data_IF_447803569292
#
_entry.id   IF_447803569292
#
_cell.length_a   1.000
_cell.length_b   1.000
_cell.length_c   1.000
_cell.angle_alpha   90.00
_cell.angle_beta   90.00
_cell.angle_gamma   90.00
#
_symmetry.space_group_name_H-M   'P 1'
#
loop_
_entity.id
_entity.type
_entity.pdbx_description
1 polymer ?
#
# COMPACT_ATOMS: atom_id res chain seq x y z
N UNK A 1 28.43 -10.99 -9.29
CA UNK A 1 28.03 -9.54 -9.12
C UNK A 1 27.41 -8.64 -8.47
N UNK A 2 26.73 -8.08 -7.83
CA UNK A 2 25.90 -7.60 -7.53
C UNK A 2 25.99 -6.13 -7.46
N UNK A 3 25.22 -5.12 -7.73
CA UNK A 3 25.44 -3.66 -8.01
C UNK A 3 24.23 -2.68 -7.48
N UNK A 4 24.15 -2.37 -6.26
CA UNK A 4 22.72 -1.34 -6.09
C UNK A 4 23.15 -0.06 -6.09
N UNK A 5 22.66 0.63 -6.43
CA UNK A 5 22.32 1.95 -6.28
C UNK A 5 21.30 2.73 -5.80
N UNK A 6 21.21 3.19 -4.67
CA UNK A 6 20.26 4.10 -4.08
C UNK A 6 20.27 5.29 -3.62
N UNK A 7 19.71 6.09 -3.89
CA UNK A 7 19.04 7.78 -4.40
C UNK A 7 17.95 8.18 -3.39
N UNK A 8 18.51 8.85 -2.70
CA UNK A 8 17.18 9.79 -1.68
C UNK A 8 17.31 11.30 -1.98
N UNK A 9 16.77 12.30 -2.13
CA UNK A 9 17.25 13.74 -2.33
C UNK A 9 15.41 14.39 -2.54
N UNK A 10 15.61 15.32 -1.32
CA UNK A 10 14.44 16.18 -0.93
C UNK A 10 14.51 16.82 -2.35
N UNK A 11 13.51 17.15 -3.23
CA UNK A 11 13.63 18.21 -4.08
C UNK A 11 12.98 19.82 -3.72
N UNK A 12 12.13 19.50 -3.05
CA UNK A 12 11.43 20.76 -2.44
C UNK A 12 10.89 20.75 -0.55
N UNK A 13 10.78 22.24 -0.35
CA UNK A 13 10.14 21.99 1.26
C UNK A 13 8.64 20.89 1.85
N UNK A 14 8.08 20.72 0.18
CA UNK A 14 6.86 20.28 -0.17
C UNK A 14 6.97 18.70 -0.96
N UNK A 15 8.09 18.75 -1.40
CA UNK A 15 8.26 17.63 -2.26
C UNK A 15 9.59 17.04 -2.02
N UNK A 16 9.28 15.41 -1.55
CA UNK A 16 10.44 14.76 -1.06
C UNK A 16 10.12 13.45 -2.17
N UNK A 17 11.62 13.16 -2.57
CA UNK A 17 11.86 11.62 -3.24
C UNK A 17 12.49 11.03 -2.31
N UNK A 18 12.31 10.52 -1.49
CA UNK A 18 12.73 9.86 -0.42
C UNK A 18 13.92 8.30 -1.31
N UNK A 19 13.43 7.81 -2.11
CA UNK A 19 13.86 6.48 -2.73
C UNK A 19 13.92 5.94 -4.01
N UNK A 20 15.05 6.04 -4.42
CA UNK A 20 15.44 5.42 -5.99
C UNK A 20 16.01 4.24 -5.99
N UNK A 21 15.64 3.20 -5.78
CA UNK A 21 17.01 2.18 -5.75
C UNK A 21 16.91 1.23 -7.00
N UNK A 22 17.92 0.85 -7.58
CA UNK A 22 18.56 0.69 -8.80
C UNK A 22 19.24 -0.38 -8.18
N UNK A 23 18.68 -1.86 -8.10
CA UNK A 23 19.95 -3.21 -8.06
C UNK A 23 19.62 -3.87 -9.59
N UNK A 24 21.09 -4.09 -9.64
CA UNK A 24 21.57 -5.11 -11.23
C UNK A 24 22.10 -6.20 -10.16
N UNK A 25 21.69 -7.55 -10.85
CA UNK A 25 22.35 -8.78 -9.96
C UNK A 25 22.63 -9.48 -11.34
N UNK A 26 24.12 -9.74 -11.57
CA UNK A 26 25.01 -10.38 -12.22
C UNK A 26 24.43 -12.16 -12.52
N UNK A 27 24.40 -12.78 -13.88
CA UNK A 27 23.73 -14.30 -14.22
C UNK A 27 24.61 -14.95 -12.72
N UNK A 28 25.81 -14.67 -12.34
CA UNK A 28 26.24 -16.07 -11.29
C UNK A 28 26.35 -15.90 -9.90
N UNK A 29 25.14 -14.81 -9.73
CA UNK A 29 25.08 -14.39 -7.89
C UNK A 29 24.12 -14.89 -7.50
N UNK A 30 24.09 -16.24 -6.74
CA UNK A 30 22.91 -16.15 -5.76
C UNK A 30 23.00 -16.01 -4.79
N UNK A 31 21.83 -15.55 -4.33
CA UNK A 31 21.68 -14.97 -2.62
C UNK A 31 21.82 -16.05 -2.18
N UNK A 32 22.73 -16.09 -0.55
CA UNK A 32 22.87 -17.37 0.32
C UNK A 32 21.24 -17.99 0.72
N UNK A 33 20.42 -17.02 0.63
CA UNK A 33 18.69 -17.84 1.05
C UNK A 33 18.39 -18.91 -0.05
N UNK A 34 19.05 -17.76 -1.37
CA UNK A 34 18.17 -19.19 -2.46
C UNK A 34 19.41 -20.25 -2.76
N UNK A 35 20.15 -20.65 -1.99
CA UNK A 35 20.93 -21.86 -2.07
C UNK A 35 20.18 -23.29 -1.98
N UNK A 36 19.96 -23.94 -2.80
CA UNK A 36 19.40 -25.27 -2.51
C UNK A 36 20.00 -26.39 -3.22
N UNK A 37 20.96 -27.15 -2.73
CA UNK A 37 22.23 -27.82 -2.94
C UNK A 37 21.20 -29.37 -3.88
N UNK A 38 20.30 -29.31 -3.94
CA UNK A 38 19.19 -30.26 -4.34
C UNK A 38 18.70 -30.02 -5.79
N UNK A 39 18.73 -28.56 -6.31
CA UNK A 39 18.14 -28.17 -7.55
C UNK A 39 18.72 -27.36 -8.27
N UNK A 40 19.55 -28.08 -9.13
CA UNK A 40 20.32 -27.21 -10.61
C UNK A 40 19.74 -26.44 -11.53
N UNK A 41 18.22 -26.89 -11.49
CA UNK A 41 17.47 -26.21 -12.74
C UNK A 41 16.27 -25.39 -12.17
N UNK A 42 16.67 -24.20 -11.54
CA UNK A 42 15.11 -23.33 -11.30
C UNK A 42 15.55 -22.15 -10.44
N UNK A 43 17.19 -21.57 -10.50
CA UNK A 43 17.03 -19.97 -10.01
C UNK A 43 16.58 -18.93 -10.30
N UNK A 44 15.76 -18.27 -9.69
CA UNK A 44 15.23 -17.03 -9.67
C UNK A 44 15.63 -16.26 -9.97
N UNK A 45 16.47 -15.90 -11.67
CA UNK A 45 17.28 -15.13 -12.02
C UNK A 45 17.07 -14.07 -12.15
N UNK A 46 16.67 -13.34 -11.13
CA UNK A 46 16.67 -12.02 -10.71
C UNK A 46 17.40 -10.85 -11.79
N UNK A 47 17.17 -10.35 -12.43
CA UNK A 47 17.96 -9.93 -13.83
C UNK A 47 18.13 -8.03 -12.65
N UNK A 48 17.23 -7.37 -12.36
CA UNK A 48 16.91 -6.17 -12.67
C UNK A 48 15.85 -6.01 -11.30
N UNK A 49 16.02 -5.20 -10.52
CA UNK A 49 14.74 -4.27 -10.02
C UNK A 49 14.83 -2.50 -9.63
N UNK A 50 13.84 -2.48 -10.11
CA UNK A 50 13.78 -0.78 -9.65
C UNK A 50 12.55 -0.05 -8.88
N UNK A 51 13.00 0.71 -7.97
CA UNK A 51 11.68 0.49 -6.70
C UNK A 51 12.17 2.33 -6.41
N UNK A 52 10.84 2.97 -6.63
CA UNK A 52 10.88 4.33 -6.79
C UNK A 52 9.86 4.78 -5.62
N UNK A 53 9.84 5.77 -4.83
CA UNK A 53 8.98 6.19 -3.78
C UNK A 53 9.25 8.07 -4.07
N UNK A 54 8.07 8.17 -4.30
CA UNK A 54 7.71 9.65 -4.22
C UNK A 54 6.66 10.19 -2.92
N UNK A 55 6.80 11.22 -2.29
CA UNK A 55 5.86 11.67 -1.18
C UNK A 55 6.12 13.48 -1.52
N UNK A 56 4.79 13.68 -1.19
CA UNK A 56 4.83 15.30 -1.37
C UNK A 56 3.58 15.47 -0.48
N UNK A 57 4.40 16.85 0.19
CA UNK A 57 3.32 17.28 1.63
C UNK A 57 3.10 18.78 0.79
N UNK A 58 1.85 19.10 1.25
CA UNK A 58 1.14 20.03 0.11
C UNK A 58 -0.08 20.47 1.12
N UNK A 59 0.71 21.48 1.74
CA UNK A 59 0.25 22.53 3.32
C UNK A 59 -0.33 20.92 4.06
N UNK A 60 -2.11 21.07 4.14
CA UNK A 60 -2.72 19.91 5.05
C UNK A 60 -2.46 18.61 4.28
N UNK A 61 -2.40 18.18 2.97
CA UNK A 61 -2.27 17.14 2.61
C UNK A 61 -1.12 16.72 2.23
N UNK A 62 -1.37 15.38 2.09
CA UNK A 62 0.38 14.40 2.00
C UNK A 62 -0.27 13.44 0.59
N UNK A 63 0.57 13.03 -0.19
CA UNK A 63 0.39 11.85 -1.38
C UNK A 63 2.00 11.28 -1.28
N UNK A 64 1.40 10.30 -1.32
CA UNK A 64 2.20 9.39 -1.50
C UNK A 64 2.59 7.89 -2.69
N UNK A 65 3.21 7.86 -3.39
CA UNK A 65 3.21 7.38 -4.58
C UNK A 65 4.19 6.18 -4.28
N UNK A 66 4.74 5.10 -4.62
CA UNK A 66 5.72 3.81 -4.45
C UNK A 66 5.48 3.10 -5.73
N UNK A 67 6.48 2.37 -6.76
CA UNK A 67 6.30 1.46 -7.23
C UNK A 67 7.64 0.55 -7.34
N UNK A 68 7.63 -0.44 -7.80
CA UNK A 68 8.56 -1.02 -7.93
C UNK A 68 8.36 -2.18 -9.67
N UNK A 69 9.28 -2.39 -10.07
CA UNK A 69 9.50 -3.29 -10.89
C UNK A 69 10.47 -4.75 -10.77
N UNK A 70 10.05 -5.53 -11.47
CA UNK A 70 11.16 -6.82 -11.35
C UNK A 70 11.33 -7.69 -12.32
N UNK A 71 12.29 -7.92 -13.45
CA UNK A 71 12.79 -8.30 -14.69
C UNK A 71 13.45 -9.75 -14.18
N UNK A 72 13.20 -10.92 -14.56
CA UNK A 72 13.64 -11.96 -14.86
C UNK A 72 14.31 -12.57 -15.86
N UNK A 73 15.53 -13.16 -15.68
CA UNK A 73 16.49 -13.58 -16.79
C UNK A 73 16.18 -15.00 -18.07
N UNK A 74 14.98 -15.71 -17.16
CA UNK A 74 14.77 -17.09 -17.68
C UNK A 74 12.83 -16.97 -18.66
N UNK A 75 12.41 -15.52 -18.12
CA UNK A 75 11.10 -15.42 -18.68
C UNK A 75 11.07 -14.16 -18.92
N UNK A 76 10.70 -13.81 -20.42
CA UNK A 76 10.00 -11.89 -20.64
C UNK A 76 9.13 -11.41 -19.98
N UNK A 77 8.93 -12.01 -18.86
CA UNK A 77 7.72 -11.60 -17.68
C UNK A 77 8.58 -10.62 -16.40
N UNK A 78 7.80 -9.44 -16.31
CA UNK A 78 8.16 -8.47 -15.33
C UNK A 78 6.86 -8.38 -14.66
N UNK A 79 7.45 -8.30 -13.14
CA UNK A 79 6.60 -8.14 -11.77
C UNK A 79 6.32 -6.59 -12.03
N UNK A 80 5.00 -6.31 -11.57
CA UNK A 80 5.14 -4.79 -11.12
C UNK A 80 4.06 -4.59 -9.72
N UNK A 81 4.45 -3.53 -9.19
CA UNK A 81 3.81 -3.40 -8.06
C UNK A 81 3.97 -2.03 -8.18
N UNK A 82 3.09 -0.79 -7.59
CA UNK A 82 2.46 0.29 -7.50
C UNK A 82 1.39 0.70 -5.99
N UNK A 83 1.62 1.59 -5.62
CA UNK A 83 1.30 1.63 -4.38
C UNK A 83 0.99 3.68 -4.52
N UNK A 84 -0.43 3.82 -4.37
CA UNK A 84 -0.67 5.52 -4.46
C UNK A 84 -1.30 5.52 -3.06
N UNK A 85 -1.30 6.43 -2.17
CA UNK A 85 -1.92 6.86 -0.71
C UNK A 85 -1.64 8.53 -0.90
N UNK A 86 -3.09 9.40 -0.37
CA UNK A 86 -2.85 10.44 -0.71
C UNK A 86 -4.26 10.82 1.14
N UNK A 87 -3.47 11.73 1.55
CA UNK A 87 -4.19 11.98 2.87
C UNK A 87 -4.27 13.38 2.86
N UNK A 88 -5.71 13.87 3.38
CA UNK A 88 -5.75 15.15 3.69
C UNK A 88 -6.66 15.82 4.93
N UNK A 89 -6.04 16.84 5.66
CA UNK A 89 -6.76 17.21 6.92
C UNK A 89 -7.69 18.18 6.75
N UNK A 90 -8.68 18.20 6.94
CA UNK A 90 -9.40 20.06 6.56
C UNK A 90 -10.15 19.81 8.12
N UNK A 91 -9.56 20.91 9.12
CA UNK A 91 -9.78 21.09 10.45
C UNK A 91 -9.11 20.33 10.90
N UNK A 92 -9.77 19.43 12.04
CA UNK A 92 -10.12 18.56 12.66
C UNK A 92 -10.55 16.96 12.19
N UNK A 93 -10.65 17.44 10.78
CA UNK A 93 -10.91 16.12 9.77
C UNK A 93 -10.02 15.51 9.13
N UNK A 94 -9.79 14.07 9.31
CA UNK A 94 -8.84 13.40 8.58
C UNK A 94 -9.37 12.26 7.22
N UNK A 95 -9.16 12.50 5.97
CA UNK A 95 -9.39 11.82 4.80
C UNK A 95 -8.00 11.11 4.50
N UNK A 96 -8.40 10.11 3.96
CA UNK A 96 -7.01 8.87 3.68
C UNK A 96 -7.80 8.22 2.53
N UNK A 97 -7.11 8.51 1.16
CA UNK A 97 -7.46 7.70 0.17
C UNK A 97 -6.35 6.46 -0.19
N UNK A 98 -6.10 5.44 -0.30
CA UNK A 98 -5.18 4.73 -0.97
C UNK A 98 -5.41 3.68 -1.79
N UNK A 99 -4.86 3.06 -2.57
CA UNK A 99 -4.84 2.48 -3.98
C UNK A 99 -3.80 1.45 -4.50
N UNK A 100 -3.45 0.35 -4.30
CA UNK A 100 -2.50 -0.87 -4.46
C UNK A 100 -2.60 -1.32 -6.67
N UNK A 101 -1.99 -1.74 -6.97
CA UNK A 101 -2.22 -2.29 -8.28
C UNK A 101 -0.51 -3.17 -8.31
N UNK A 102 -0.99 -4.55 -8.63
CA UNK A 102 0.38 -5.37 -8.87
C UNK A 102 0.12 -6.21 -9.67
N UNK A 103 1.34 -6.68 -10.66
CA UNK A 103 0.77 -8.29 -11.76
C UNK A 103 1.97 -8.65 -11.67
N UNK A 104 1.97 -9.99 -11.57
CA UNK A 104 2.72 -10.59 -10.96
C UNK A 104 2.71 -11.98 -12.07
N UNK A 105 3.63 -12.36 -12.55
CA UNK A 105 3.63 -13.27 -13.63
C UNK A 105 3.57 -14.84 -13.17
N UNK A 106 2.54 -14.98 -13.60
CA UNK A 106 1.92 -16.45 -12.76
C UNK A 106 0.93 -16.93 -12.23
N UNK A 107 0.25 -15.42 -12.36
CA UNK A 107 -1.17 -15.32 -11.27
C UNK A 107 -1.78 -14.99 -12.88
N UNK A 108 -3.07 -16.01 -12.95
CA UNK A 108 -3.97 -15.46 -14.23
C UNK A 108 -4.94 -14.05 -13.43
N UNK A 109 -3.89 -12.86 -13.83
CA UNK A 109 -4.67 -11.61 -13.82
C UNK A 109 -3.97 -10.76 -12.76
N UNK A 110 -4.27 -9.32 -12.78
CA UNK A 110 -3.99 -7.93 -12.52
C UNK A 110 -4.44 -7.98 -10.99
N UNK A 111 -3.65 -7.62 -9.74
CA UNK A 111 -4.48 -7.55 -8.58
C UNK A 111 -4.66 -5.89 -8.26
N UNK A 112 -5.93 -5.68 -8.41
CA UNK A 112 -5.86 -4.11 -7.68
C UNK A 112 -7.02 -4.27 -6.36
N UNK A 113 -6.28 -3.09 -5.86
CA UNK A 113 -7.57 -2.65 -4.62
C UNK A 113 -7.30 -0.94 -4.18
N UNK A 114 -7.73 -0.53 -3.64
CA UNK A 114 -8.49 0.98 -3.16
C UNK A 114 -9.19 0.94 -1.66
N UNK A 115 -9.00 1.89 -0.78
CA UNK A 115 -9.89 2.28 0.29
C UNK A 115 -9.41 3.24 0.74
N UNK A 116 -10.87 3.89 1.52
CA UNK A 116 -11.28 5.29 1.75
C UNK A 116 -11.49 5.27 3.01
N UNK A 117 -10.90 6.01 3.93
CA UNK A 117 -10.72 6.12 5.23
C UNK A 117 -11.03 7.60 5.61
N UNK A 118 -12.21 7.77 6.56
CA UNK A 118 -11.90 8.80 6.85
C UNK A 118 -12.34 9.17 8.62
N UNK A 119 -11.72 10.61 9.41
CA UNK A 119 -11.54 10.15 10.85
C UNK A 119 -11.76 11.53 10.87
N UNK A 120 -13.07 11.55 12.08
CA UNK A 120 -13.72 12.99 12.04
C UNK A 120 -14.15 12.95 13.73
N UNK A 121 -12.77 13.02 14.49
CA UNK A 121 -12.23 13.95 16.16
C UNK A 121 -14.19 14.82 16.18
N UNK A 122 -14.64 14.74 17.54
CA UNK A 122 -16.02 15.35 17.31
C UNK A 122 -15.67 15.63 19.00
N UNK A 123 -16.41 16.62 19.42
CA UNK A 123 -16.56 16.96 21.32
C UNK A 123 -17.66 17.23 21.25
N UNK A 124 -18.46 16.18 21.95
CA UNK A 124 -19.53 15.97 22.73
C UNK A 124 -19.62 16.00 24.43
N UNK A 125 -19.97 17.13 25.12
CA UNK A 125 -19.84 17.03 26.79
C UNK A 125 -18.70 17.74 27.18
N UNK A 126 -18.12 18.25 26.45
CA UNK A 126 -16.89 18.76 26.73
C UNK A 126 -15.68 17.72 26.69
N UNK A 127 -16.14 16.37 25.99
CA UNK A 127 -15.03 15.46 25.97
C UNK A 127 -14.70 14.59 24.64
N UNK A 128 -13.12 14.60 24.00
CA UNK A 128 -12.61 14.60 22.61
C UNK A 128 -14.01 12.87 22.15
N UNK A 129 -14.25 12.77 21.37
CA UNK A 129 -14.82 11.31 20.66
C UNK A 129 -13.89 11.08 19.60
N UNK A 130 -13.56 10.19 19.18
CA UNK A 130 -12.56 9.97 17.71
C UNK A 130 -13.82 8.78 16.60
N UNK A 131 -14.77 9.21 15.79
CA UNK A 131 -14.95 8.06 14.72
C UNK A 131 -14.47 7.99 13.85
N UNK A 132 -13.82 6.85 13.25
CA UNK A 132 -12.95 6.90 12.07
C UNK A 132 -13.86 5.46 11.13
N UNK A 133 -14.35 5.60 10.27
CA UNK A 133 -14.91 4.97 9.32
C UNK A 133 -13.82 4.64 7.54
N UNK A 134 -13.80 3.26 7.41
CA UNK A 134 -13.04 3.02 6.31
C UNK A 134 -14.01 2.07 5.37
N UNK A 135 -13.65 2.28 4.62
CA UNK A 135 -14.03 1.38 3.39
C UNK A 135 -13.17 0.78 2.15
N UNK A 136 -12.90 -0.60 2.30
CA UNK A 136 -11.80 -1.06 1.28
C UNK A 136 -12.50 -1.95 0.28
N UNK A 137 -11.86 -2.27 -0.71
CA UNK A 137 -11.93 -3.25 -2.25
C UNK A 137 -10.73 -3.82 -2.80
N UNK A 138 -10.96 -4.79 -2.76
CA UNK A 138 -9.48 -5.27 -3.24
C UNK A 138 -10.13 -6.85 -4.56
N UNK A 139 -9.42 -6.65 -5.43
CA UNK A 139 -9.74 -7.57 -6.58
C UNK A 139 -9.40 -9.13 -6.61
N UNK A 140 -8.20 -9.23 -5.82
CA UNK A 140 -7.71 -10.49 -5.66
C UNK A 140 -8.85 -11.76 -4.90
N UNK A 141 -9.58 -10.75 -3.94
CA UNK A 141 -9.97 -10.96 -2.55
C UNK A 141 -11.48 -10.01 -2.88
N UNK A 142 -12.45 -9.82 -3.64
CA UNK A 142 -13.48 -9.33 -3.72
C UNK A 142 -14.76 -8.93 -2.42
N UNK A 143 -13.50 -8.19 -1.43
CA UNK A 143 -13.96 -8.09 0.16
C UNK A 143 -14.37 -6.76 0.22
N UNK A 144 -15.68 -5.62 0.34
CA UNK A 144 -16.03 -4.90 0.88
C UNK A 144 -15.84 -4.77 1.99
N UNK A 145 -14.63 -4.46 2.94
CA UNK A 145 -14.96 -4.41 4.19
C UNK A 145 -14.95 -2.47 4.14
N UNK A 146 -16.45 -2.74 5.45
CA UNK A 146 -16.42 -1.12 6.31
C UNK A 146 -16.08 -1.61 7.79
N UNK A 147 -15.61 -0.36 8.38
CA UNK A 147 -14.83 -0.66 9.70
C UNK A 147 -15.27 0.98 9.97
N UNK A 148 -15.95 0.85 11.49
CA UNK A 148 -16.08 2.08 12.10
C UNK A 148 -15.38 1.74 13.51
N UNK A 149 -14.56 3.12 13.97
CA UNK A 149 -14.02 2.71 15.49
C UNK A 149 -14.78 3.84 16.17
N UNK A 150 -14.96 3.42 17.16
CA UNK A 150 -15.05 4.64 18.25
C UNK A 150 -14.44 4.83 19.67
N UNK A 151 -13.59 6.26 19.80
CA UNK A 151 -13.10 5.86 20.63
C UNK A 151 -13.19 7.28 21.79
N UNK A 152 -13.49 6.37 23.53
CA UNK A 152 -13.68 7.61 24.47
C UNK A 152 -12.87 7.56 24.92
N UNK A 153 -12.05 8.82 25.60
CA UNK A 153 -10.71 9.26 26.33
C UNK A 153 -11.53 9.76 27.59
N UNK A 154 -11.18 8.89 28.77
CA UNK A 154 -11.81 9.59 30.27
C UNK A 154 -10.49 9.62 30.79
N UNK A 155 -10.08 10.47 32.07
CA UNK A 155 -8.91 10.35 32.71
C UNK A 155 -8.79 9.32 33.80
N UNK A 156 -9.55 8.30 33.24
CA UNK A 156 -9.31 6.95 34.46
C UNK A 156 -9.89 5.76 33.66
N UNK A 157 -9.92 5.73 32.21
CA UNK A 157 -9.85 5.15 31.45
C UNK A 157 -9.98 5.34 29.78
N UNK A 158 -9.37 4.06 29.14
CA UNK A 158 -9.92 4.36 27.53
C UNK A 158 -11.17 3.16 27.34
N UNK A 159 -11.76 3.68 26.39
CA UNK A 159 -12.62 2.83 25.74
C UNK A 159 -12.26 3.04 24.34
N UNK A 160 -12.52 1.81 23.65
CA UNK A 160 -12.39 1.41 21.96
C UNK A 160 -14.04 0.69 21.44
N UNK A 161 -14.81 0.79 20.23
CA UNK A 161 -15.62 -0.06 20.20
C UNK A 161 -15.15 -0.30 18.95
N UNK A 162 -14.92 -1.19 17.99
CA UNK A 162 -15.41 -1.15 17.10
C UNK A 162 -16.42 -2.30 16.12
N UNK A 163 -17.16 -1.78 14.91
CA UNK A 163 -18.07 -2.71 14.36
C UNK A 163 -17.31 -2.74 12.73
N UNK A 164 -17.14 -3.92 12.28
CA UNK A 164 -16.81 -4.28 11.01
C UNK A 164 -18.18 -4.73 10.22
N UNK A 165 -18.23 -4.33 9.46
CA UNK A 165 -19.49 -4.68 8.07
C UNK A 165 -18.69 -5.62 6.95
N UNK A 166 -18.78 -6.70 7.15
CA UNK A 166 -18.18 -7.62 5.46
C UNK A 166 -19.12 -7.95 5.05
N UNK A 167 -19.47 -6.66 3.83
CA UNK A 167 -20.44 -7.10 2.81
C UNK A 167 -19.89 -8.18 1.81
N UNK A 168 -19.74 -9.55 1.70
CA UNK A 168 -19.56 -10.39 1.34
C UNK A 168 -20.86 -10.69 -0.09
N UNK A 169 -21.90 -10.06 -0.24
CA UNK A 169 -22.99 -10.54 -0.93
C UNK A 169 -24.05 -9.46 -1.74
N UNK A 170 -23.36 -7.93 -1.05
CA UNK A 170 -24.65 -6.89 -1.67
C UNK A 170 -24.12 -6.28 -3.37
N UNK A 171 -22.89 -6.60 -3.66
CA UNK A 171 -22.98 -6.15 -5.09
C UNK A 171 -23.19 -6.00 -6.03
N UNK A 172 -23.84 -7.86 -6.07
CA UNK A 172 -24.52 -8.55 -7.12
C UNK A 172 -25.79 -8.00 -7.07
N UNK A 173 -26.39 -7.78 -6.19
CA UNK A 173 -28.31 -6.79 -6.56
C UNK A 173 -27.93 -5.90 -6.34
N UNK A 174 -27.14 -4.93 -6.32
CA UNK A 174 -27.19 -3.12 -7.09
C UNK A 174 -26.88 -3.03 -8.39
N UNK A 175 -26.54 -3.83 -9.49
CA UNK A 175 -26.29 -4.22 -10.86
C UNK A 175 -27.30 -4.40 -11.90
N UNK A 176 -28.20 -4.91 -11.18
CA UNK A 176 -30.15 -5.15 -11.56
C UNK A 176 -30.79 -4.33 -11.33
N UNK A 177 -30.84 -2.96 -11.65
CA UNK A 177 -32.25 -2.24 -11.26
C UNK A 177 -31.56 -1.21 -12.72
#
# INVERSE_FOLDING_TARGET
MSTMVKYAKGLTTFTNLQLLTYRYTGEKYVDFAEFRPGNLSGQDNRRERYEAIITQSIGRSFISLSGWTQSYRNHNSNDIGANLSYNTTVGPVSLSLSGNYGKYNGMDGDDYGGSLSLSLPFSAFDRPHYSSSSIGYSRTRPLFTAAMVFMDIRPSAITVATVIFDFTLILFSLLLT
#
